data_IF_530141789718
#
_entry.id   IF_530141789718
#
_cell.length_a   1.000
_cell.length_b   1.000
_cell.length_c   1.000
_cell.angle_alpha   90.00
_cell.angle_beta   90.00
_cell.angle_gamma   90.00
#
_symmetry.space_group_name_H-M   'P 1'
#
loop_
_entity.id
_entity.type
_entity.pdbx_description
1 polymer ?
#
# COMPACT_ATOMS: atom_id res chain seq x y z
N UNK A 1 -5.16 24.37 2.30
CA UNK A 1 -6.09 23.53 3.05
C UNK A 1 -5.99 23.37 4.49
N UNK A 2 -6.84 22.92 5.34
CA UNK A 2 -6.39 22.51 6.73
C UNK A 2 -6.81 20.77 6.78
N UNK A 3 -5.93 21.12 8.02
CA UNK A 3 -5.24 19.64 8.11
C UNK A 3 -6.49 18.79 8.69
N UNK A 4 -7.97 19.24 8.70
CA UNK A 4 -9.13 17.81 9.10
C UNK A 4 -9.86 17.93 7.83
N UNK A 5 -9.80 18.74 6.75
CA UNK A 5 -10.19 18.94 5.40
C UNK A 5 -9.06 18.49 4.67
N UNK A 6 -7.96 18.35 5.01
CA UNK A 6 -7.12 17.34 3.75
C UNK A 6 -7.04 15.73 4.52
N UNK A 7 -7.50 15.40 5.67
CA UNK A 7 -7.73 14.33 6.54
C UNK A 7 -9.12 13.65 5.86
N UNK A 8 -10.16 14.52 5.52
CA UNK A 8 -11.32 14.20 4.90
C UNK A 8 -11.46 13.96 3.48
N UNK A 9 -10.54 15.03 2.78
CA UNK A 9 -9.95 14.60 1.47
C UNK A 9 -9.17 13.26 1.03
N UNK A 10 -8.52 12.93 2.15
CA UNK A 10 -7.92 11.83 1.97
C UNK A 10 -8.65 10.43 2.24
N UNK A 11 -9.56 10.72 3.15
CA UNK A 11 -10.81 9.47 3.39
C UNK A 11 -11.67 9.12 2.50
N UNK A 12 -12.27 10.20 1.64
CA UNK A 12 -13.07 10.48 0.72
C UNK A 12 -12.61 10.04 -0.94
N UNK A 13 -10.97 10.15 -0.76
CA UNK A 13 -10.35 9.10 -2.26
C UNK A 13 -10.38 8.09 -1.86
N UNK A 14 -9.31 7.56 -0.60
CA UNK A 14 -8.90 6.56 -0.11
C UNK A 14 -9.58 5.57 0.25
N UNK A 15 -10.88 5.47 0.84
CA UNK A 15 -12.13 4.51 1.65
C UNK A 15 -13.36 4.16 0.76
N UNK A 16 -12.83 4.09 -0.64
CA UNK A 16 -14.13 4.17 -1.56
C UNK A 16 -12.81 3.60 -2.85
N UNK A 17 -14.11 2.99 -4.02
CA UNK A 17 -13.64 2.09 -4.96
C UNK A 17 -12.83 3.40 -5.58
N UNK A 18 -12.00 2.82 -7.00
CA UNK A 18 -11.45 3.70 -7.67
C UNK A 18 -12.18 4.74 -8.57
N UNK A 19 -12.14 5.81 -8.90
CA UNK A 19 -12.70 6.97 -9.78
C UNK A 19 -11.27 8.08 -10.47
N UNK A 20 -11.38 7.63 -11.19
CA UNK A 20 -9.99 8.84 -12.16
C UNK A 20 -10.52 10.40 -11.43
N UNK A 21 -11.63 10.72 -11.67
CA UNK A 21 -11.76 12.31 -11.70
C UNK A 21 -11.58 12.48 -9.90
N UNK A 22 -11.97 11.61 -9.21
CA UNK A 22 -11.13 12.03 -8.06
C UNK A 22 -9.88 11.73 -7.67
N UNK A 23 -9.25 10.39 -8.18
CA UNK A 23 -7.90 10.57 -8.36
C UNK A 23 -7.48 11.80 -8.75
N UNK A 24 -7.31 11.84 -10.01
CA UNK A 24 -6.42 13.51 -10.61
C UNK A 24 -7.47 14.58 -9.56
N UNK A 25 -8.22 14.85 -9.27
CA UNK A 25 -8.14 16.16 -8.30
C UNK A 25 -7.24 15.77 -6.79
N UNK A 26 -7.25 14.85 -6.40
CA UNK A 26 -6.45 14.50 -5.12
C UNK A 26 -4.88 14.56 -5.68
N UNK A 27 -4.31 13.82 -6.36
CA UNK A 27 -3.13 14.19 -7.05
C UNK A 27 -2.97 15.58 -7.18
N UNK A 28 -3.53 16.47 -8.04
CA UNK A 28 -3.61 17.77 -8.02
C UNK A 28 -3.72 18.78 -6.88
N UNK A 29 -4.34 18.23 -5.64
CA UNK A 29 -4.30 18.99 -4.36
C UNK A 29 -2.95 18.43 -3.72
N UNK A 30 -2.46 17.44 -3.89
CA UNK A 30 -1.27 16.69 -3.37
C UNK A 30 0.02 17.86 -3.84
N UNK A 31 0.05 17.65 -4.85
CA UNK A 31 1.28 18.29 -5.57
C UNK A 31 1.25 20.19 -5.60
N UNK A 32 0.20 20.77 -5.47
CA UNK A 32 -0.53 21.74 -5.85
C UNK A 32 -0.66 22.50 -7.22
N UNK A 33 -0.09 21.69 -8.32
CA UNK A 33 -0.55 21.53 -9.31
C UNK A 33 0.26 20.35 -9.85
N UNK A 34 -0.29 20.30 -11.85
CA UNK A 34 0.32 19.24 -12.60
C UNK A 34 -0.16 19.54 -13.77
N UNK A 35 1.00 19.88 -14.49
CA UNK A 35 0.98 19.86 -16.11
C UNK A 35 -0.19 18.91 -16.87
N UNK A 36 -1.06 19.45 -17.57
CA UNK A 36 -1.74 18.22 -18.20
C UNK A 36 -0.98 17.89 -19.15
N UNK A 37 -1.13 16.73 -19.57
CA UNK A 37 0.31 15.75 -20.36
C UNK A 37 -0.35 14.52 -20.75
N UNK A 38 -1.83 14.47 -21.05
CA UNK A 38 -2.42 13.02 -21.00
C UNK A 38 -1.91 12.16 -22.00
N UNK A 39 -1.92 10.76 -22.11
CA UNK A 39 -1.03 9.98 -22.75
C UNK A 39 -1.92 8.32 -21.94
N UNK A 40 -2.78 7.43 -23.33
CA UNK A 40 -3.43 6.22 -23.21
C UNK A 40 -2.61 4.97 -23.84
N UNK A 41 -2.61 4.15 -23.35
CA UNK A 41 -1.49 3.17 -24.14
C UNK A 41 -2.47 1.58 -23.74
N UNK A 42 -2.29 0.69 -24.75
CA UNK A 42 -3.43 -0.21 -24.43
C UNK A 42 -2.72 -1.25 -25.75
N UNK A 43 -3.60 -2.81 -25.79
CA UNK A 43 -3.12 -3.34 -26.82
C UNK A 43 -1.76 -3.74 -26.85
N UNK A 44 -0.86 -3.24 -28.51
CA UNK A 44 -0.19 -3.27 -28.59
C UNK A 44 0.79 -2.53 -27.90
N UNK A 45 0.84 -1.41 -27.73
CA UNK A 45 1.45 -0.27 -27.01
C UNK A 45 1.91 -1.04 -25.37
N UNK A 46 1.40 -1.62 -25.46
CA UNK A 46 1.66 -2.21 -23.56
C UNK A 46 3.25 -3.44 -24.17
N UNK A 47 4.24 -3.09 -23.79
CA UNK A 47 5.70 -4.48 -23.98
C UNK A 47 4.83 -5.59 -23.60
N UNK A 48 5.20 -6.83 -24.64
CA UNK A 48 4.91 -8.39 -24.84
C UNK A 48 5.00 -8.86 -23.54
N UNK A 49 5.90 -8.69 -22.90
CA UNK A 49 6.27 -8.97 -21.21
C UNK A 49 5.28 -9.12 -20.68
N UNK A 50 4.46 -7.51 -20.54
CA UNK A 50 3.26 -7.44 -19.26
C UNK A 50 2.20 -7.25 -19.94
N UNK A 51 1.62 -7.58 -21.31
CA UNK A 51 0.34 -7.72 -21.68
C UNK A 51 -0.70 -8.51 -21.04
N UNK A 52 0.11 -9.70 -20.49
CA UNK A 52 -1.06 -10.71 -19.53
C UNK A 52 -0.91 -10.05 -18.66
N UNK A 53 -0.72 -8.96 -17.98
CA UNK A 53 -0.71 -8.77 -16.84
C UNK A 53 -1.48 -6.71 -16.47
N UNK A 54 -0.88 -6.45 -17.22
CA UNK A 54 -1.63 -4.81 -17.88
C UNK A 54 -2.37 -4.20 -18.98
N UNK A 55 -3.77 -3.73 -18.63
CA UNK A 55 -4.40 -3.54 -19.80
C UNK A 55 -4.55 -3.04 -20.41
N UNK A 56 -3.82 -1.73 -19.12
CA UNK A 56 -3.64 -0.19 -19.96
C UNK A 56 -2.60 0.68 -19.35
N UNK A 57 -2.01 1.25 -19.99
CA UNK A 57 -1.15 2.71 -19.37
C UNK A 57 -1.51 3.94 -19.65
N UNK A 58 -2.19 4.71 -18.81
CA UNK A 58 -2.58 6.13 -18.79
C UNK A 58 -1.84 7.00 -18.19
N UNK A 59 -0.97 8.17 -18.53
CA UNK A 59 -0.40 9.40 -18.13
C UNK A 59 -1.72 10.28 -17.80
N UNK A 60 -2.00 10.80 -16.86
CA UNK A 60 -2.85 12.09 -16.51
C UNK A 60 -1.93 13.76 -16.56
N UNK A 61 -0.94 13.43 -15.81
CA UNK A 61 0.05 14.49 -15.86
C UNK A 61 1.32 14.81 -15.72
N UNK A 62 2.08 15.74 -15.31
CA UNK A 62 3.28 15.65 -15.21
C UNK A 62 3.78 16.64 -14.27
N UNK A 63 4.79 16.70 -13.26
CA UNK A 63 4.78 16.99 -12.21
C UNK A 63 6.38 17.64 -12.13
N UNK A 64 6.78 18.54 -11.72
CA UNK A 64 8.52 19.36 -11.55
C UNK A 64 8.23 19.87 -10.12
N UNK A 65 9.54 19.20 -9.35
CA UNK A 65 9.40 20.47 -7.83
C UNK A 65 10.23 20.78 -7.90
N UNK A 66 11.34 21.09 -9.28
CA UNK A 66 12.37 22.41 -9.39
C UNK A 66 13.46 20.83 -9.79
N UNK A 67 13.98 20.08 -9.31
CA UNK A 67 14.97 19.28 -9.70
C UNK A 67 14.41 18.03 -10.88
N UNK A 68 13.47 17.30 -10.25
CA UNK A 68 13.00 15.61 -10.56
C UNK A 68 11.37 16.02 -11.13
N UNK A 69 11.25 14.85 -12.34
CA UNK A 69 10.42 15.13 -12.67
C UNK A 69 9.23 13.26 -12.43
N UNK A 70 8.29 14.00 -12.00
CA UNK A 70 7.25 12.42 -11.52
C UNK A 70 6.37 12.72 -12.50
N UNK A 71 5.99 11.59 -13.08
CA UNK A 71 4.86 11.19 -13.81
C UNK A 71 3.59 10.62 -13.12
N UNK A 72 2.22 11.29 -13.23
CA UNK A 72 0.95 10.63 -12.50
C UNK A 72 0.57 9.66 -13.58
N UNK A 73 0.50 8.47 -13.30
CA UNK A 73 -0.37 7.42 -13.89
C UNK A 73 -1.06 6.47 -13.17
N UNK A 74 -1.94 6.16 -14.58
CA UNK A 74 -3.00 5.33 -14.02
C UNK A 74 -2.78 3.64 -15.02
N UNK A 75 -2.71 2.64 -13.90
CA UNK A 75 -2.25 1.19 -14.50
C UNK A 75 -3.28 0.70 -14.38
N UNK A 76 -3.91 0.25 -15.56
CA UNK A 76 -5.08 -0.95 -15.12
C UNK A 76 -4.29 -2.38 -15.89
N UNK A 77 -4.76 -3.37 -14.43
CA UNK A 77 -4.71 -4.61 -14.59
C UNK A 77 -5.67 -5.55 -15.36
N UNK A 78 -4.95 -6.60 -15.46
CA UNK A 78 -5.37 -7.25 -16.13
C UNK A 78 -6.70 -8.20 -15.13
N UNK A 79 -8.09 -9.14 -15.51
CA UNK A 79 -8.91 -9.55 -14.75
C UNK A 79 -8.21 -10.92 -13.52
N UNK A 80 -7.65 -11.56 -13.81
CA UNK A 80 -6.75 -12.70 -13.37
C UNK A 80 -5.15 -11.87 -12.57
N UNK A 81 -5.34 -10.57 -13.18
CA UNK A 81 -4.20 -10.29 -11.95
C UNK A 81 -4.57 -9.61 -10.76
N UNK A 82 -4.28 -10.47 -9.79
CA UNK A 82 -4.40 -9.59 -8.43
C UNK A 82 -3.35 -8.65 -8.12
N UNK A 83 -4.09 -7.28 -7.06
CA UNK A 83 -2.89 -6.21 -6.76
C UNK A 83 -2.06 -7.21 -5.59
N UNK A 84 -2.10 -7.95 -5.02
CA UNK A 84 -1.16 -9.08 -4.05
C UNK A 84 -0.04 -9.67 -4.87
N UNK A 85 -0.42 -10.00 -6.30
CA UNK A 85 0.57 -11.50 -6.70
C UNK A 85 1.18 -10.98 -7.59
N UNK A 86 1.32 -9.27 -8.13
CA UNK A 86 2.04 -8.13 -9.01
C UNK A 86 3.19 -7.67 -8.59
N UNK A 87 3.49 -7.60 -7.63
CA UNK A 87 4.44 -6.56 -7.06
C UNK A 87 6.07 -6.06 -7.68
N UNK A 88 6.26 -6.98 -8.46
CA UNK A 88 7.74 -7.62 -8.63
C UNK A 88 7.14 -6.46 -10.38
N UNK A 89 6.25 -7.17 -10.78
CA UNK A 89 5.78 -7.08 -12.27
C UNK A 89 5.20 -5.44 -12.28
N UNK A 90 4.79 -5.01 -11.70
CA UNK A 90 3.66 -3.61 -11.59
C UNK A 90 5.41 -2.68 -11.34
N UNK A 91 6.52 -2.89 -10.46
CA UNK A 91 7.44 -2.20 -10.47
C UNK A 91 8.07 -2.10 -11.74
N UNK A 92 8.88 -3.79 -11.98
CA UNK A 92 9.25 -3.42 -13.33
C UNK A 92 9.01 -2.79 -14.82
N UNK A 93 7.58 -3.09 -14.59
CA UNK A 93 6.83 -1.93 -15.91
C UNK A 93 6.89 -0.64 -15.65
N UNK A 94 6.89 -0.02 -14.60
CA UNK A 94 6.89 1.29 -14.30
C UNK A 94 8.33 1.42 -14.53
N UNK A 95 9.32 0.91 -13.81
CA UNK A 95 10.78 0.78 -14.24
C UNK A 95 11.14 1.33 -15.34
N UNK A 96 10.37 0.44 -16.25
CA UNK A 96 10.93 0.29 -17.47
C UNK A 96 10.42 1.56 -18.50
N UNK A 97 9.00 1.96 -17.43
CA UNK A 97 8.46 3.25 -18.14
C UNK A 97 9.16 4.39 -17.51
N UNK A 98 10.00 4.63 -16.54
CA UNK A 98 10.89 5.73 -16.08
C UNK A 98 12.27 5.76 -17.20
N UNK A 99 12.98 4.35 -17.03
CA UNK A 99 14.36 4.52 -17.96
C UNK A 99 13.62 4.47 -19.69
N UNK A 100 12.41 5.19 -19.96
CA UNK A 100 12.43 5.52 -21.25
C UNK A 100 12.36 4.44 -22.29
N UNK A 101 11.79 3.33 -21.93
CA UNK A 101 11.76 1.86 -23.08
C UNK A 101 10.29 2.03 -23.71
N UNK A 102 9.64 2.61 -23.13
CA UNK A 102 8.18 3.28 -23.54
C UNK A 102 7.11 4.38 -23.20
N UNK A 103 6.44 4.68 -23.44
CA UNK A 103 5.61 5.64 -23.00
C UNK A 103 5.97 6.54 -23.23
N UNK A 104 7.76 7.40 -22.90
CA UNK A 104 7.85 8.42 -23.32
C UNK A 104 9.53 8.31 -22.94
N UNK A 105 10.14 8.55 -24.32
CA UNK A 105 11.46 8.56 -24.48
C UNK A 105 12.39 8.95 -23.51
N UNK A 106 11.68 9.80 -22.88
CA UNK A 106 12.76 11.10 -21.80
C UNK A 106 12.98 9.83 -20.58
N UNK A 107 13.80 10.19 -19.78
CA UNK A 107 13.94 9.19 -18.37
C UNK A 107 13.28 10.47 -17.53
N UNK A 108 12.89 9.79 -16.33
CA UNK A 108 12.15 10.31 -15.22
C UNK A 108 12.76 10.17 -14.16
N UNK A 109 12.31 10.60 -12.93
CA UNK A 109 12.91 10.33 -11.39
C UNK A 109 12.38 9.20 -10.71
N UNK A 110 10.69 9.45 -11.01
CA UNK A 110 9.39 9.07 -10.12
C UNK A 110 8.08 9.13 -11.41
N UNK A 111 7.37 8.49 -10.60
CA UNK A 111 6.07 7.96 -10.87
C UNK A 111 5.25 8.48 -9.45
N UNK A 112 3.96 8.94 -10.03
CA UNK A 112 3.00 8.34 -8.78
C UNK A 112 2.18 7.81 -9.42
N UNK A 113 1.39 6.26 -9.10
CA UNK A 113 0.74 5.15 -9.75
C UNK A 113 -0.62 4.99 -9.00
N UNK A 114 -1.67 5.16 -9.92
CA UNK A 114 -2.53 3.99 -8.92
C UNK A 114 -3.07 2.94 -10.21
N UNK A 115 -3.01 2.00 -9.44
CA UNK A 115 -2.97 0.21 -9.87
C UNK A 115 -4.45 0.01 -9.64
N UNK A 116 -5.28 -0.23 -10.70
CA UNK A 116 -6.85 -0.32 -10.65
C UNK A 116 -6.72 -1.87 -11.20
N UNK A 117 -8.02 -2.80 -10.60
CA UNK A 117 -7.81 -4.04 -10.98
C UNK A 117 -9.38 -3.92 -11.48
N UNK A 118 -10.06 -3.88 -12.36
CA UNK A 118 -11.35 -4.29 -12.99
C UNK A 118 -12.41 -4.45 -12.61
N UNK A 119 -12.46 -5.82 -11.36
CA UNK A 119 -13.22 -6.45 -10.95
C UNK A 119 -13.24 -6.40 -9.21
N UNK A 120 -11.49 -5.00 -8.64
CA UNK A 120 -11.79 -5.02 -7.30
C UNK A 120 -12.03 -3.47 -7.25
N UNK A 121 -12.99 -3.39 -5.97
CA UNK A 121 -13.36 -2.11 -5.25
C UNK A 121 -11.80 -1.84 -4.29
N UNK A 122 -10.69 -2.52 -4.24
CA UNK A 122 -9.82 -1.89 -3.82
C UNK A 122 -8.59 -1.48 -4.80
N UNK A 123 -7.86 -1.24 -4.34
CA UNK A 123 -6.53 -0.48 -5.39
C UNK A 123 -4.82 0.34 -4.52
N UNK A 124 -4.58 -0.12 -5.75
CA UNK A 124 -3.24 0.73 -4.64
C UNK A 124 -2.80 2.22 -5.11
N UNK A 125 -2.33 3.09 -3.97
CA UNK A 125 -1.48 3.86 -4.92
C UNK A 125 -0.19 4.17 -4.18
N UNK A 126 0.73 4.30 -5.01
CA UNK A 126 2.00 3.86 -4.97
C UNK A 126 3.01 5.07 -5.56
N UNK A 127 4.44 4.65 -5.18
CA UNK A 127 5.58 6.05 -5.39
C UNK A 127 6.27 4.75 -6.13
N UNK A 128 6.56 5.52 -7.05
CA UNK A 128 8.03 4.05 -7.84
C UNK A 128 8.68 5.47 -7.77
N UNK A 129 9.88 4.93 -7.99
CA UNK A 129 11.44 5.78 -7.99
C UNK A 129 13.04 5.08 -8.45
N UNK A 130 13.27 5.15 -9.38
CA UNK A 130 14.64 4.74 -10.08
C UNK A 130 15.60 5.05 -8.64
N UNK A 131 16.09 4.15 -8.06
CA UNK A 131 17.08 4.27 -6.80
C UNK A 131 18.65 4.36 -8.14
N UNK A 132 19.30 5.21 -7.81
CA UNK A 132 20.90 5.20 -8.72
C UNK A 132 22.00 4.98 -7.47
N UNK A 133 22.58 3.90 -7.78
CA UNK A 133 23.80 3.38 -6.79
C UNK A 133 25.21 4.41 -8.00
N UNK A 134 25.34 5.17 -7.18
CA UNK A 134 26.75 5.88 -7.78
C UNK A 134 28.03 4.76 -7.31
N UNK A 135 28.36 3.58 -7.86
CA UNK A 135 29.65 2.92 -7.59
C UNK A 135 30.49 3.79 -8.27
N UNK A 136 32.18 4.53 -7.66
CA UNK A 136 32.83 4.78 -8.00
C UNK A 136 33.86 4.07 -8.47
N UNK A 137 34.28 3.97 -9.36
CA UNK A 137 35.66 2.96 -9.42
C UNK A 137 36.61 3.56 -9.34
N UNK A 138 37.55 2.48 -8.75
CA UNK A 138 39.20 3.15 -8.28
C UNK A 138 39.82 3.48 -9.55
N UNK A 139 39.47 3.63 -10.74
CA UNK A 139 40.02 4.29 -11.54
C UNK A 139 39.92 5.20 -12.58
N UNK A 140 38.57 6.12 -11.76
CA UNK A 140 38.99 7.57 -12.44
C UNK A 140 38.43 7.42 -13.86
N UNK A 141 37.79 6.35 -14.65
CA UNK A 141 36.95 6.62 -15.69
C UNK A 141 35.57 6.09 -14.98
N UNK A 142 34.18 6.58 -15.06
CA UNK A 142 33.21 6.27 -14.92
C UNK A 142 32.84 5.50 -15.99
N UNK A 143 32.75 4.26 -15.45
CA UNK A 143 32.35 2.60 -16.07
C UNK A 143 30.49 3.19 -15.54
N UNK A 144 29.52 3.62 -16.14
CA UNK A 144 28.02 3.33 -16.13
C UNK A 144 27.90 2.16 -16.29
N UNK A 145 28.02 1.52 -15.29
CA UNK A 145 27.61 -0.09 -15.15
C UNK A 145 26.21 0.16 -15.22
N UNK A 146 25.60 -0.41 -16.46
CA UNK A 146 23.85 -0.07 -16.65
C UNK A 146 23.25 -1.55 -15.76
N UNK A 147 24.12 -1.66 -14.50
CA UNK A 147 23.30 -2.89 -13.64
C UNK A 147 21.88 -2.36 -13.12
N UNK A 148 21.38 -2.51 -14.01
CA UNK A 148 19.47 -2.16 -13.94
C UNK A 148 19.09 -1.81 -12.51
N UNK A 149 19.43 -0.32 -11.94
CA UNK A 149 19.25 -0.21 -10.76
C UNK A 149 18.07 -0.25 -10.05
N UNK A 150 17.42 -1.28 -10.05
CA UNK A 150 16.04 -2.04 -8.98
C UNK A 150 15.63 -0.26 -8.59
N UNK A 151 14.50 -0.19 -9.49
CA UNK A 151 13.51 0.98 -8.47
C UNK A 151 12.86 -0.03 -7.53
N UNK A 152 12.51 1.62 -6.66
CA UNK A 152 12.11 1.33 -5.32
C UNK A 152 10.73 1.49 -5.64
N UNK A 153 9.83 0.66 -4.88
CA UNK A 153 8.34 0.98 -4.65
C UNK A 153 7.66 0.50 -3.57
N UNK A 154 6.82 2.09 -3.10
CA UNK A 154 6.25 2.46 -1.79
C UNK A 154 4.46 2.21 -2.03
N UNK A 155 4.24 1.87 -1.33
CA UNK A 155 2.62 1.77 -1.95
C UNK A 155 1.21 1.56 -0.99
N UNK A 156 0.33 2.28 -0.70
CA UNK A 156 -0.84 2.55 0.34
C UNK A 156 -1.68 1.11 -1.08
N UNK A 157 -2.27 0.79 0.11
CA UNK A 157 -3.54 -0.57 -0.11
C UNK A 157 -4.84 0.41 -0.03
N UNK A 158 -5.59 0.50 -0.73
CA UNK A 158 -6.59 1.77 -0.53
C UNK A 158 -7.78 1.15 -0.65
N UNK A 159 -9.29 2.02 -0.72
CA UNK A 159 -10.31 1.24 -1.41
C UNK A 159 -11.41 1.02 0.04
N UNK A 160 -12.58 0.64 -0.56
CA UNK A 160 -14.13 0.39 0.26
C UNK A 160 -13.70 -0.51 1.82
N UNK A 161 -13.05 -1.59 1.19
CA UNK A 161 -12.40 -2.11 2.33
C UNK A 161 -11.38 -1.94 3.54
N UNK A 162 -10.86 -0.66 2.84
CA UNK A 162 -9.72 -0.57 3.56
C UNK A 162 -9.57 0.66 4.45
N UNK A 163 -9.29 0.78 5.32
CA UNK A 163 -8.74 2.15 6.04
C UNK A 163 -8.26 3.06 5.90
N UNK A 164 -7.79 3.99 5.78
CA UNK A 164 -7.12 5.16 5.31
C UNK A 164 -6.02 5.79 6.50
N UNK A 165 -6.21 5.50 7.71
CA UNK A 165 -5.35 5.91 8.79
C UNK A 165 -4.04 6.17 8.71
N UNK A 166 -3.14 5.45 7.86
CA UNK A 166 -1.86 5.31 7.70
C UNK A 166 -1.35 6.60 6.44
N UNK A 167 -2.42 6.16 5.36
CA UNK A 167 -2.42 7.42 4.57
C UNK A 167 -2.65 8.73 4.71
N UNK A 168 -3.78 8.78 5.48
CA UNK A 168 -3.37 10.26 6.44
C UNK A 168 -3.01 10.67 7.17
N UNK A 169 -2.35 9.79 8.08
CA UNK A 169 -1.54 10.24 8.94
C UNK A 169 0.03 10.82 8.24
N UNK A 170 0.33 10.41 7.25
CA UNK A 170 1.83 10.56 6.26
C UNK A 170 1.59 11.31 5.31
N UNK A 171 0.27 11.76 4.45
CA UNK A 171 -0.07 12.59 3.49
C UNK A 171 -0.68 13.53 3.95
N UNK A 172 -1.29 13.61 4.70
CA UNK A 172 -2.05 15.26 5.80
C UNK A 172 -0.86 16.37 5.72
N UNK A 173 0.19 16.31 5.83
CA UNK A 173 1.27 17.23 6.41
C UNK A 173 1.42 18.22 5.08
N UNK A 174 1.75 17.14 3.71
CA UNK A 174 1.96 17.59 1.97
C UNK A 174 0.84 17.92 1.18
N UNK A 175 -0.40 17.41 1.95
CA UNK A 175 -1.43 18.31 1.41
C UNK A 175 -2.31 19.15 2.00
N UNK A 176 -1.89 19.33 2.91
CA UNK A 176 -2.24 20.85 3.58
C UNK A 176 -1.45 21.50 3.63
N UNK A 177 -0.14 21.95 2.90
CA UNK A 177 0.65 22.69 2.41
C UNK A 177 0.40 23.52 0.94
N UNK A 178 -0.49 24.20 0.77
CA UNK A 178 -0.90 24.93 -0.39
C UNK A 178 0.08 26.09 -0.43
N UNK A 179 1.17 26.37 -0.07
CA UNK A 179 2.20 27.08 -0.25
C UNK A 179 3.86 26.60 -0.94
N UNK A 180 4.21 25.26 -0.28
CA UNK A 180 5.32 24.92 -1.38
C UNK A 180 4.58 23.42 -1.85
N UNK A 181 5.35 23.63 -3.45
CA UNK A 181 5.33 22.29 -4.18
C UNK A 181 6.02 21.23 -3.23
N UNK A 182 5.47 19.72 -3.11
CA UNK A 182 6.42 18.62 -2.29
C UNK A 182 7.38 18.48 -3.42
N UNK A 183 8.66 18.32 -2.77
CA UNK A 183 9.96 17.37 -3.02
C UNK A 183 9.77 15.94 -3.29
N UNK A 184 10.37 15.64 -4.29
CA UNK A 184 10.42 14.16 -4.00
C UNK A 184 11.16 12.89 -3.44
N UNK A 185 11.79 13.52 -2.32
CA UNK A 185 12.15 13.79 -0.89
C UNK A 185 11.33 13.68 0.06
N UNK A 186 10.14 14.39 0.36
CA UNK A 186 9.10 14.43 1.16
C UNK A 186 8.30 13.47 0.40
N UNK A 187 7.98 13.39 -0.76
CA UNK A 187 6.83 12.18 -1.36
C UNK A 187 7.40 11.22 -0.96
N UNK A 188 8.79 10.56 -0.99
CA UNK A 188 9.81 9.54 -0.62
C UNK A 188 9.15 9.11 1.01
N UNK A 189 9.36 10.20 2.12
CA UNK A 189 9.22 9.55 3.08
C UNK A 189 8.01 9.73 3.52
N UNK A 190 6.58 10.30 2.91
CA UNK A 190 5.24 10.30 3.02
C UNK A 190 5.19 8.61 2.60
N UNK A 191 5.53 8.08 1.76
CA UNK A 191 5.37 6.88 0.89
C UNK A 191 6.29 5.84 2.10
N UNK A 192 6.89 6.53 2.84
CA UNK A 192 8.37 4.84 3.46
C UNK A 192 7.13 4.86 4.95
N UNK A 193 6.29 4.08 4.21
CA UNK A 193 5.31 3.23 5.63
C UNK A 193 6.54 1.87 6.23
N UNK A 194 7.12 2.13 7.65
CA UNK A 194 8.14 1.27 8.16
C UNK A 194 7.26 -0.07 8.32
N UNK A 195 7.77 -0.98 7.98
CA UNK A 195 6.75 -2.63 8.06
C UNK A 195 6.17 -2.69 8.90
N UNK A 196 6.76 -2.17 10.10
CA UNK A 196 5.86 -2.44 11.35
C UNK A 196 6.10 -0.97 12.19
N UNK A 197 5.33 0.02 12.06
CA UNK A 197 4.95 1.58 12.56
C UNK A 197 5.17 1.12 14.54
N UNK A 198 6.13 2.10 14.61
CA UNK A 198 6.42 1.82 16.72
C UNK A 198 5.21 1.64 17.33
N UNK A 199 4.12 2.60 16.83
CA UNK A 199 3.10 2.43 17.46
C UNK A 199 2.10 1.07 17.05
N UNK A 200 2.42 0.37 16.40
CA UNK A 200 1.71 -1.19 15.88
C UNK A 200 2.15 -1.65 17.24
N UNK A 201 3.50 -1.70 17.21
CA UNK A 201 4.45 -2.54 17.88
C UNK A 201 4.09 -2.26 19.67
N UNK A 202 3.46 -0.91 19.86
CA UNK A 202 3.49 -0.34 21.09
C UNK A 202 2.22 -1.11 21.28
N UNK A 203 1.06 -0.07 20.26
CA UNK A 203 -0.40 -1.09 20.94
C UNK A 203 -0.30 -2.55 21.00
N UNK A 204 0.17 -3.31 20.02
CA UNK A 204 0.56 -4.73 20.37
C UNK A 204 0.72 -5.34 21.76
N UNK A 205 1.64 -4.49 21.95
CA UNK A 205 2.40 -4.97 23.11
C UNK A 205 1.71 -4.75 24.14
N UNK A 206 1.00 -3.46 24.25
CA UNK A 206 -0.15 -3.07 25.41
C UNK A 206 -1.46 -4.06 25.69
N UNK A 207 -1.64 -4.31 24.44
CA UNK A 207 -2.52 -5.39 24.22
C UNK A 207 -2.02 -6.48 24.68
N UNK A 208 -1.10 -7.33 24.86
CA UNK A 208 -0.76 -8.33 24.99
C UNK A 208 -0.14 -8.44 27.00
N UNK A 209 0.58 -7.16 27.03
CA UNK A 209 0.27 -7.09 28.62
C UNK A 209 -1.19 -6.91 29.34
N UNK A 210 -2.22 -6.92 28.62
CA UNK A 210 -3.67 -6.23 29.23
C UNK A 210 -4.36 -7.57 29.80
N UNK A 211 -3.70 -8.78 28.51
CA UNK A 211 -4.14 -10.24 27.98
C UNK A 211 -3.79 -10.66 28.88
N UNK A 212 -2.31 -10.53 29.10
CA UNK A 212 -1.61 -11.56 30.36
C UNK A 212 -1.97 -11.35 31.93
N UNK A 213 -2.57 -10.14 31.85
CA UNK A 213 -2.81 -9.64 33.08
C UNK A 213 -3.90 -10.21 33.44
N UNK A 214 -4.57 -10.34 32.73
CA UNK A 214 -6.29 -10.69 32.94
C UNK A 214 -6.34 -12.52 33.26
N UNK A 215 -5.30 -13.25 31.87
CA UNK A 215 -5.42 -14.44 32.24
C UNK A 215 -4.70 -14.82 33.54
N UNK A 216 -3.20 -14.31 34.38
CA UNK A 216 -2.96 -13.92 35.32
C UNK A 216 -4.36 -14.15 36.49
N UNK A 217 -4.96 -12.97 36.20
CA UNK A 217 -6.12 -13.28 37.71
C UNK A 217 -7.07 -14.01 37.19
N UNK A 218 -7.27 -14.35 36.57
CA UNK A 218 -8.44 -15.95 35.78
C UNK A 218 -7.66 -17.29 36.70
N UNK A 219 -6.23 -17.42 35.98
CA UNK A 219 -5.59 -18.34 37.06
C UNK A 219 -5.63 -17.98 38.35
N UNK A 220 -5.21 -17.12 39.54
CA UNK A 220 -5.04 -17.25 40.34
C UNK A 220 -6.43 -17.42 41.31
N UNK A 221 -7.76 -16.83 40.15
CA UNK A 221 -8.66 -17.21 40.74
C UNK A 221 -9.77 -18.02 41.12
N UNK A 222 -10.12 -19.18 39.91
CA UNK A 222 -9.97 -20.19 39.70
C UNK A 222 -9.18 -21.53 39.48
N UNK A 223 -9.29 -22.49 40.77
CA UNK A 223 -8.55 -23.41 41.06
C UNK A 223 -9.15 -24.33 39.90
N UNK A 224 -9.93 -24.56 38.97
CA UNK A 224 -10.03 -25.89 38.13
C UNK A 224 -9.35 -25.07 36.88
N UNK A 225 -8.98 -24.09 36.26
CA UNK A 225 -8.52 -23.52 35.43
C UNK A 225 -7.03 -23.46 35.43
N UNK A 226 -6.67 -23.22 36.97
CA UNK A 226 -5.33 -23.33 37.27
C UNK A 226 -4.97 -24.68 37.31
N UNK A 227 -5.24 -26.02 38.01
CA UNK A 227 -5.00 -27.25 37.51
C UNK A 227 -5.38 -27.34 36.17
N UNK A 228 -6.05 -27.18 35.46
CA UNK A 228 -5.77 -27.86 34.17
C UNK A 228 -4.54 -27.14 33.35
N UNK A 229 -4.08 -25.31 34.03
CA UNK A 229 -2.76 -25.15 33.05
C UNK A 229 -1.50 -25.60 33.29
N UNK A 230 -1.77 -25.89 34.98
CA UNK A 230 -0.69 -26.83 35.47
C UNK A 230 -0.45 -28.03 34.86
N UNK A 231 -1.54 -28.61 34.42
CA UNK A 231 -1.58 -30.05 34.26
C UNK A 231 -0.90 -30.22 32.51
N UNK A 232 -1.45 -29.28 31.70
CA UNK A 232 -0.76 -28.79 30.53
C UNK A 232 0.39 -28.20 30.24
N UNK A 233 0.87 -27.46 31.52
CA UNK A 233 2.19 -27.36 30.95
C UNK A 233 2.30 -25.76 30.46
N UNK A 234 1.09 -25.10 30.56
CA UNK A 234 0.89 -24.12 30.20
C UNK A 234 1.01 -22.82 31.04
N UNK A 235 2.44 -21.85 30.62
CA UNK A 235 2.06 -20.45 30.62
C UNK A 235 1.31 -19.61 30.66
N UNK A 236 0.64 -18.64 31.44
CA UNK A 236 -0.18 -17.79 31.09
C UNK A 236 0.74 -16.35 29.73
N UNK A 237 2.05 -16.58 30.15
CA UNK A 237 3.08 -15.73 28.88
C UNK A 237 2.96 -16.78 27.57
N UNK A 238 3.00 -17.39 26.89
CA UNK A 238 3.27 -18.20 26.26
C UNK A 238 1.68 -18.27 25.31
N UNK A 239 0.63 -18.57 26.27
CA UNK A 239 -1.13 -18.37 25.78
C UNK A 239 -1.39 -17.03 25.27
N UNK A 240 -1.38 -16.12 26.05
CA UNK A 240 -1.30 -14.82 25.61
C UNK A 240 -0.49 -13.99 24.18
N UNK A 241 0.56 -14.64 24.07
CA UNK A 241 1.20 -14.82 22.98
C UNK A 241 0.48 -15.29 21.77
N UNK A 242 0.37 -16.79 21.78
CA UNK A 242 -0.68 -17.82 20.82
C UNK A 242 -1.91 -16.97 21.10
N UNK A 243 -2.49 -16.68 21.94
CA UNK A 243 -3.89 -16.54 21.17
C UNK A 243 -3.67 -14.53 20.35
N UNK A 244 -3.05 -13.92 20.83
CA UNK A 244 -2.98 -12.69 20.06
C UNK A 244 -2.56 -13.39 18.58
N UNK A 245 -1.05 -13.93 18.34
CA UNK A 245 -0.71 -14.63 17.03
C UNK A 245 -1.74 -14.84 16.25
N UNK A 246 -2.43 -15.55 16.95
CA UNK A 246 -3.67 -16.54 16.54
C UNK A 246 -4.80 -15.67 15.74
N UNK A 247 -5.09 -14.17 16.70
CA UNK A 247 -5.85 -13.55 16.60
C UNK A 247 -5.73 -12.40 15.53
N UNK A 248 -4.54 -12.19 15.24
CA UNK A 248 -3.49 -11.82 14.02
C UNK A 248 -3.99 -12.33 12.67
N UNK A 249 -3.49 -13.68 13.21
CA UNK A 249 -3.56 -14.78 11.62
C UNK A 249 -5.03 -14.91 11.31
N UNK A 250 -6.09 -14.68 12.01
CA UNK A 250 -7.50 -14.68 11.74
C UNK A 250 -7.65 -13.01 10.77
N UNK A 251 -7.31 -12.40 11.18
CA UNK A 251 -7.14 -11.12 10.81
C UNK A 251 -6.43 -11.25 9.02
N UNK A 252 -5.02 -11.47 8.74
CA UNK A 252 -4.53 -11.63 7.47
C UNK A 252 -5.83 -13.16 6.87
N UNK A 253 -6.14 -13.89 7.40
CA UNK A 253 -7.37 -15.06 6.35
C UNK A 253 -8.14 -14.25 6.01
N UNK A 254 -8.63 -13.62 7.06
CA UNK A 254 -10.17 -12.25 6.80
C UNK A 254 -9.94 -11.40 5.40
N UNK A 255 -8.78 -10.43 5.54
CA UNK A 255 -7.88 -9.98 3.91
C UNK A 255 -7.80 -10.94 3.25
N UNK A 256 -7.94 -12.11 2.97
CA UNK A 256 -7.66 -12.85 1.56
C UNK A 256 -9.41 -13.48 0.98
N UNK A 257 -9.97 -12.77 1.86
CA UNK A 257 -11.55 -12.89 1.77
C UNK A 257 -12.24 -14.62 1.86
N UNK A 258 -11.15 -15.25 2.61
CA UNK A 258 -11.47 -16.67 3.35
C UNK A 258 -12.60 -16.70 3.89
N UNK A 259 -13.07 -16.13 5.04
CA UNK A 259 -13.93 -16.12 5.90
C UNK A 259 -15.66 -15.81 5.12
N UNK A 260 -16.53 -16.41 5.79
CA UNK A 260 -17.95 -16.18 5.14
C UNK A 260 -18.15 -16.83 4.01
N UNK A 261 -17.18 -17.41 3.07
CA UNK A 261 -17.30 -17.98 2.31
C UNK A 261 -18.18 -18.56 1.81
N UNK A 262 -19.49 -18.02 0.32
CA UNK A 262 -20.78 -19.23 0.14
C UNK A 262 -20.49 -20.52 -0.17
N UNK A 263 -21.50 -21.42 0.11
CA UNK A 263 -21.38 -22.53 -0.02
C UNK A 263 -20.41 -23.41 -1.43
N UNK A 264 -20.84 -22.55 -2.71
CA UNK A 264 -20.86 -22.93 -4.28
C UNK A 264 -19.62 -21.51 -4.34
N UNK A 265 -19.19 -20.61 -3.92
CA UNK A 265 -18.81 -19.86 -4.03
C UNK A 265 -17.25 -19.91 -3.56
N UNK A 266 -16.20 -19.13 -5.09
CA UNK A 266 -15.32 -19.03 -5.27
C UNK A 266 -13.72 -18.87 -3.75
N UNK A 267 -13.16 -19.40 -3.50
CA UNK A 267 -11.97 -19.17 -2.16
C UNK A 267 -11.75 -17.26 -2.70
N UNK A 268 -11.89 -16.94 -1.60
CA UNK A 268 -11.62 -15.34 -1.90
C UNK A 268 -12.29 -14.43 -2.06
N UNK A 269 -13.91 -15.17 -1.88
CA UNK A 269 -14.87 -13.94 -2.22
C UNK A 269 -15.69 -13.84 -0.78
N UNK A 270 -15.02 -14.30 0.37
CA UNK A 270 -15.71 -14.04 1.53
C UNK A 270 -15.87 -12.80 1.98
N UNK A 271 -15.82 -12.00 3.09
CA UNK A 271 -16.01 -11.15 3.23
C UNK A 271 -14.52 -10.67 3.86
N UNK A 272 -14.12 -9.37 3.75
CA UNK A 272 -12.73 -9.06 4.13
C UNK A 272 -12.97 -8.22 5.15
N UNK A 273 -14.24 -7.91 5.73
CA UNK A 273 -14.47 -7.44 7.34
C UNK A 273 -15.21 -8.60 7.51
N UNK A 274 -15.13 -9.88 7.61
CA UNK A 274 -15.79 -10.79 8.79
C UNK A 274 -16.15 -10.98 10.14
N UNK A 275 -14.89 -10.72 10.64
CA UNK A 275 -14.46 -10.77 12.32
C UNK A 275 -15.40 -9.46 12.45
N UNK A 276 -15.41 -8.52 11.54
CA UNK A 276 -15.69 -7.02 12.41
C UNK A 276 -17.49 -7.09 12.32
N UNK A 277 -18.21 -7.81 11.36
CA UNK A 277 -19.52 -8.21 10.94
C UNK A 277 -20.16 -9.12 11.80
N UNK A 278 -19.01 -10.26 12.11
CA UNK A 278 -19.62 -11.29 13.33
C UNK A 278 -19.46 -10.73 14.80
N UNK A 279 -18.68 -9.41 15.27
CA UNK A 279 -18.82 -8.92 16.39
C UNK A 279 -19.36 -7.63 16.17
N UNK A 280 -20.12 -7.27 15.44
CA UNK A 280 -21.06 -6.48 15.29
C UNK A 280 -22.80 -7.06 15.49
N UNK A 281 -22.65 -8.44 14.77
CA UNK A 281 -23.70 -9.14 14.62
C UNK A 281 -24.84 -8.73 13.10
N UNK A 282 -23.49 -8.39 12.25
CA UNK A 282 -24.03 -8.05 10.93
C UNK A 282 -24.30 -9.27 10.08
#
# INVERSE_FOLDING_TARGET
>A
MDKQQARDWIKKTFEQPFDKTRFTTFVQELLNHIEHAPFNYHGSYIPDAYRQYISSLERIGKFNDGENRIDILIIKLQKETSLASARTMQRNFVAGYLQGKYGSSNEKEAALVAYVAPDEVDWRFSLVKMDYKFEQAPTGKMKVEEELTPARRWSFLVGENEKSHTAQSRLVNILANDEHNPTLAELEEAFNIESVTKEFFYKYRDLFIRTKEALDELVQNNSNIKTDFEAKSVNTVDFAKKLLGQIVFLYFLQKKGWFGVGRDAAWGKGSKQFLRELFEKK
#
